data_IF_808020737013
#
_entry.id   IF_808020737013
#
_cell.length_a   1.000
_cell.length_b   1.000
_cell.length_c   1.000
_cell.angle_alpha   90.00
_cell.angle_beta   90.00
_cell.angle_gamma   90.00
#
_symmetry.space_group_name_H-M   'P 1'
#
loop_
_entity.id
_entity.type
_entity.pdbx_description
1 polymer ?
#
# COMPACT_ATOMS: atom_id res chain seq x y z
N UNK A 1 -10.94 8.34 -4.98
CA UNK A 1 -10.24 7.15 -5.63
C UNK A 1 -10.20 6.58 -4.62
N UNK A 2 -9.98 5.42 -4.68
CA UNK A 2 -10.09 4.36 -3.79
C UNK A 2 -8.48 3.89 -3.50
N UNK A 3 -7.87 4.18 -2.55
CA UNK A 3 -6.59 3.96 -2.16
C UNK A 3 -6.41 2.55 -2.34
N UNK A 4 -7.40 2.09 -0.71
CA UNK A 4 -7.42 0.64 -0.31
C UNK A 4 -7.60 -0.14 -1.47
N UNK A 5 -8.66 -0.22 -2.43
CA UNK A 5 -8.93 -0.55 -3.13
C UNK A 5 -7.35 -1.19 -4.45
N UNK A 6 -6.72 -0.36 -4.20
CA UNK A 6 -5.25 -0.26 -5.19
C UNK A 6 -4.33 -1.02 -4.42
N UNK A 7 -4.16 -0.78 -3.38
CA UNK A 7 -2.95 -1.55 -2.49
C UNK A 7 -3.19 -3.15 -2.66
N UNK A 8 -4.78 -3.51 -2.56
CA UNK A 8 -5.10 -4.68 -2.04
C UNK A 8 -5.19 -5.56 -3.68
N UNK A 9 -5.00 -4.78 -4.98
CA UNK A 9 -4.91 -4.84 -6.18
C UNK A 9 -3.23 -5.32 -6.59
N UNK A 10 -2.39 -4.43 -6.26
CA UNK A 10 -1.09 -4.74 -5.42
C UNK A 10 -0.43 -6.12 -5.13
N UNK A 11 -1.49 -6.33 -4.04
CA UNK A 11 -1.23 -7.50 -2.97
C UNK A 11 -0.17 -8.76 -3.33
N UNK A 12 -0.25 -9.26 -4.46
CA UNK A 12 0.23 -10.36 -5.33
C UNK A 12 1.32 -10.31 -5.74
N UNK A 13 2.00 -9.04 -6.04
CA UNK A 13 3.26 -8.24 -6.56
C UNK A 13 3.75 -7.78 -5.55
N UNK A 14 3.74 -7.98 -4.33
CA UNK A 14 4.27 -6.77 -2.89
C UNK A 14 4.74 -8.15 -2.21
N UNK A 15 6.02 -8.27 -1.37
CA UNK A 15 6.12 -9.35 -0.13
C UNK A 15 5.84 -8.96 0.80
N UNK A 16 5.33 -10.13 1.51
CA UNK A 16 4.17 -9.88 2.20
C UNK A 16 4.44 -9.30 3.88
N UNK A 17 5.56 -9.18 4.08
CA UNK A 17 6.50 -7.85 5.19
C UNK A 17 5.82 -6.37 4.20
N UNK A 18 5.96 -5.91 3.76
CA UNK A 18 5.65 -4.89 3.32
C UNK A 18 4.65 -4.47 2.79
N UNK A 19 3.82 -5.02 2.43
CA UNK A 19 2.14 -5.30 2.64
C UNK A 19 1.75 -5.50 3.96
N UNK A 20 2.01 -5.93 4.93
CA UNK A 20 1.93 -5.90 6.40
C UNK A 20 1.94 -5.03 7.01
N UNK A 21 3.43 -4.45 6.75
CA UNK A 21 3.66 -2.81 7.11
C UNK A 21 2.79 -1.46 6.97
N UNK A 22 2.29 -1.74 5.58
CA UNK A 22 1.45 -0.84 4.75
C UNK A 22 0.31 -1.25 5.52
N UNK A 23 -0.38 -2.21 5.78
CA UNK A 23 -1.90 -2.50 6.04
C UNK A 23 -2.09 -1.71 7.50
N UNK A 24 -1.11 -2.12 8.49
CA UNK A 24 -0.75 -1.49 9.71
C UNK A 24 -0.33 -0.05 9.87
N UNK A 25 0.19 0.79 8.93
CA UNK A 25 0.02 1.54 8.69
C UNK A 25 -1.45 2.87 8.57
N UNK A 26 -2.19 1.77 7.60
CA UNK A 26 -3.10 2.58 7.46
C UNK A 26 -4.59 2.49 8.46
N UNK A 27 -4.28 1.32 9.13
CA UNK A 27 -5.04 0.82 9.87
C UNK A 27 -4.50 2.17 11.53
N UNK A 28 -3.74 1.95 12.05
CA UNK A 28 -3.06 3.02 12.85
C UNK A 28 -3.28 4.75 12.41
N UNK A 29 -3.23 4.90 11.09
CA UNK A 29 -3.70 6.12 10.74
C UNK A 29 -5.45 6.31 10.62
N UNK A 30 -5.99 5.26 10.53
CA UNK A 30 -7.85 5.15 10.58
C UNK A 30 -8.07 5.55 12.29
N UNK A 31 -7.30 4.86 13.17
CA UNK A 31 -7.64 4.76 14.63
C UNK A 31 -7.62 6.01 14.98
N UNK A 32 -6.21 7.03 14.44
CA UNK A 32 -5.93 7.99 14.90
C UNK A 32 -7.28 9.22 14.27
N UNK A 33 -8.10 8.64 13.97
CA UNK A 33 -9.40 9.70 13.03
C UNK A 33 -8.70 10.26 11.70
N UNK A 34 -7.82 9.51 11.10
CA UNK A 34 -7.42 9.72 9.35
C UNK A 34 -8.02 9.02 8.34
N UNK A 35 -8.40 9.50 7.07
CA UNK A 35 -9.66 9.14 6.41
C UNK A 35 -8.49 8.26 5.46
N UNK A 36 -9.45 7.44 4.66
CA UNK A 36 -8.75 6.31 3.80
C UNK A 36 -8.46 7.00 2.29
N UNK A 37 -9.30 7.98 2.02
CA UNK A 37 -8.44 9.42 1.19
C UNK A 37 -7.97 10.38 1.45
N UNK A 38 -7.13 10.18 2.73
CA UNK A 38 -6.01 11.29 3.10
C UNK A 38 -5.14 11.12 1.99
N UNK A 39 -3.97 12.38 2.00
CA UNK A 39 -2.73 12.22 1.27
C UNK A 39 -1.99 11.44 2.05
N UNK A 40 -1.88 11.22 3.43
CA UNK A 40 -1.13 9.91 3.87
C UNK A 40 -1.14 8.62 2.90
N UNK A 41 -2.53 8.39 2.71
CA UNK A 41 -2.94 6.71 2.07
C UNK A 41 -2.30 6.75 0.68
N UNK A 42 -2.22 7.98 -0.34
CA UNK A 42 -2.08 8.26 -1.34
C UNK A 42 -0.64 7.75 -1.70
N UNK A 43 0.38 8.41 -0.16
CA UNK A 43 1.97 8.02 -0.76
C UNK A 43 1.99 6.72 0.31
N UNK A 44 1.68 5.92 0.47
CA UNK A 44 1.49 4.46 1.03
C UNK A 44 1.05 4.03 -0.10
N UNK A 45 0.06 4.46 -0.88
CA UNK A 45 -0.13 3.57 -2.31
C UNK A 45 1.14 4.04 -3.45
N UNK A 46 1.29 4.76 -3.08
CA UNK A 46 2.69 5.14 -4.05
C UNK A 46 3.96 4.25 -3.77
N UNK A 47 3.98 4.04 -2.55
CA UNK A 47 4.89 2.70 -1.85
C UNK A 47 5.21 1.78 -2.76
N UNK A 48 3.83 0.78 -2.22
CA UNK A 48 3.10 -0.15 -2.72
C UNK A 48 3.73 -0.33 -4.36
N UNK A 49 2.92 0.54 -4.95
CA UNK A 49 3.09 0.72 -6.54
C UNK A 49 4.79 0.61 -6.61
N UNK A 50 5.66 1.29 -6.37
CA UNK A 50 7.14 1.35 -6.24
C UNK A 50 7.86 -0.12 -6.14
N UNK A 51 7.27 -0.48 -5.07
CA UNK A 51 7.67 -2.12 -4.76
C UNK A 51 7.03 -3.06 -5.54
N UNK A 52 5.91 -3.09 -5.99
CA UNK A 52 5.47 -4.04 -6.91
C UNK A 52 6.20 -3.91 -8.17
N UNK A 53 6.23 -2.71 -8.32
CA UNK A 53 7.01 -2.51 -10.32
C UNK A 53 8.93 -3.11 -10.07
N UNK A 54 9.11 -3.07 -8.79
CA UNK A 54 10.80 -3.76 -8.70
C UNK A 54 10.21 -4.95 -8.09
N UNK A 55 9.29 -5.87 -8.45
CA UNK A 55 9.27 -7.47 -7.79
C UNK A 55 9.00 -7.60 -9.57
N UNK A 56 8.42 -6.91 -10.25
CA UNK A 56 8.46 -7.28 -11.45
C UNK A 56 9.38 -8.08 -12.64
N UNK A 57 10.68 -6.52 -12.23
CA UNK A 57 11.49 -6.57 -12.74
C UNK A 57 12.75 -8.08 -12.10
N UNK A 58 12.41 -8.28 -11.21
CA UNK A 58 13.21 -9.85 -10.60
C UNK A 58 12.74 -10.79 -11.08
N UNK A 59 11.30 -10.92 -11.80
CA UNK A 59 11.16 -11.77 -12.09
C UNK A 59 11.34 -12.73 -13.76
N UNK A 60 12.27 -12.12 -14.29
CA UNK A 60 12.71 -11.95 -15.83
C UNK A 60 14.06 -12.58 -15.59
#
# INVERSE_FOLDING_TARGET
MDYIKRITELAPQVPAIVLEDVTNRIKDWVVSGGKEDDPYIEQQLKFVERVAARSKEHDI
#
